data_IF_999522126576
#
_entry.id   IF_999522126576
#
_cell.length_a   1.000
_cell.length_b   1.000
_cell.length_c   1.000
_cell.angle_alpha   90.00
_cell.angle_beta   90.00
_cell.angle_gamma   90.00
#
_symmetry.space_group_name_H-M   'P 1'
#
loop_
_entity.id
_entity.type
_entity.pdbx_description
1 polymer ?
#
# COMPACT_ATOMS: atom_id res chain seq x y z
N UNK A 1 -1.26 -1.84 -49.14
CA UNK A 1 -1.58 -3.18 -49.67
C UNK A 1 -2.72 -3.84 -48.74
N UNK A 2 -3.58 -4.11 -49.44
CA UNK A 2 -4.82 -5.04 -48.70
C UNK A 2 -3.79 -6.60 -48.61
N UNK A 3 -3.30 -6.86 -48.01
CA UNK A 3 -3.41 -8.63 -48.00
C UNK A 3 -4.83 -9.24 -49.16
N UNK A 4 -3.97 -10.01 -49.73
CA UNK A 4 -5.15 -10.84 -50.57
C UNK A 4 -5.58 -11.81 -49.28
N UNK A 5 -7.00 -11.94 -49.92
CA UNK A 5 -7.91 -13.16 -49.09
C UNK A 5 -7.48 -14.18 -48.81
N UNK A 6 -6.18 -14.70 -49.19
CA UNK A 6 -5.65 -15.81 -48.57
C UNK A 6 -4.25 -15.51 -47.69
N UNK A 7 -4.42 -14.80 -46.71
CA UNK A 7 -2.67 -14.33 -45.88
C UNK A 7 -3.17 -15.28 -45.01
N UNK A 8 -2.08 -16.67 -44.79
CA UNK A 8 -2.70 -17.06 -43.57
C UNK A 8 -1.67 -16.75 -42.05
N UNK A 9 -1.85 -16.21 -41.66
CA UNK A 9 -0.93 -15.40 -40.04
C UNK A 9 0.10 -16.55 -39.69
N UNK A 10 1.00 -16.19 -39.78
CA UNK A 10 2.07 -17.21 -39.20
C UNK A 10 1.64 -17.41 -38.31
N UNK A 11 2.11 -18.86 -37.44
CA UNK A 11 1.32 -19.72 -36.09
C UNK A 11 2.94 -20.05 -35.56
N UNK A 12 4.19 -19.89 -36.27
CA UNK A 12 5.47 -20.05 -35.27
C UNK A 12 6.56 -19.20 -35.99
N UNK A 13 7.26 -18.88 -35.21
CA UNK A 13 8.62 -17.81 -35.35
C UNK A 13 9.22 -18.04 -36.85
N UNK A 14 9.18 -19.15 -37.00
CA UNK A 14 10.31 -19.45 -37.91
C UNK A 14 9.61 -19.10 -39.06
N UNK A 15 7.89 -19.33 -39.43
CA UNK A 15 7.21 -18.68 -40.44
C UNK A 15 7.36 -16.88 -40.72
N UNK A 16 7.82 -16.36 -39.75
CA UNK A 16 7.57 -14.78 -39.64
C UNK A 16 8.45 -14.28 -41.45
N UNK A 17 8.66 -13.58 -41.79
CA UNK A 17 9.29 -12.45 -42.43
C UNK A 17 10.43 -12.18 -41.73
N UNK A 18 11.81 -11.59 -42.24
CA UNK A 18 12.75 -10.98 -41.36
C UNK A 18 12.28 -9.90 -40.46
N UNK A 19 11.59 -8.73 -41.41
CA UNK A 19 11.17 -7.94 -40.49
C UNK A 19 9.48 -8.54 -39.45
N UNK A 20 8.94 -9.38 -39.38
CA UNK A 20 7.83 -9.58 -38.77
C UNK A 20 8.93 -10.34 -37.63
N UNK A 21 9.80 -10.92 -38.08
CA UNK A 21 10.72 -11.62 -36.79
C UNK A 21 11.94 -10.37 -36.07
N UNK A 22 11.65 -9.49 -36.57
CA UNK A 22 12.62 -7.94 -35.72
C UNK A 22 11.55 -7.02 -35.11
N UNK A 23 10.22 -7.18 -35.61
CA UNK A 23 8.83 -6.60 -34.58
C UNK A 23 8.91 -7.45 -33.53
N UNK A 24 8.75 -8.86 -33.83
CA UNK A 24 8.30 -9.92 -32.61
C UNK A 24 9.34 -9.60 -31.32
N UNK A 25 10.69 -9.67 -32.15
CA UNK A 25 11.93 -9.54 -31.19
C UNK A 25 11.77 -7.94 -30.38
N UNK A 26 11.31 -7.33 -31.21
CA UNK A 26 11.48 -5.86 -30.32
C UNK A 26 10.25 -5.75 -29.45
N UNK A 27 9.50 -6.35 -29.42
CA UNK A 27 8.02 -6.71 -28.82
C UNK A 27 8.13 -7.27 -27.76
N UNK A 28 9.14 -8.85 -27.67
CA UNK A 28 9.55 -9.27 -26.48
C UNK A 28 10.21 -8.69 -24.73
N UNK A 29 11.36 -7.89 -26.71
CA UNK A 29 11.93 -7.11 -25.46
C UNK A 29 10.99 -6.24 -24.61
N UNK A 30 10.20 -5.36 -24.96
CA UNK A 30 9.68 -4.43 -24.36
C UNK A 30 8.46 -5.53 -23.37
N UNK A 31 8.09 -6.51 -23.52
CA UNK A 31 7.23 -7.34 -22.54
C UNK A 31 7.94 -7.40 -21.51
N UNK A 32 9.41 -8.19 -21.78
CA UNK A 32 10.19 -8.84 -20.47
C UNK A 32 11.07 -7.77 -19.76
N UNK A 33 11.25 -6.35 -20.62
CA UNK A 33 11.21 -5.13 -19.49
C UNK A 33 10.18 -4.90 -18.43
N UNK A 34 8.67 -4.42 -19.19
CA UNK A 34 8.10 -4.50 -18.76
C UNK A 34 7.39 -5.76 -17.26
N UNK A 35 7.72 -6.88 -17.24
CA UNK A 35 7.45 -7.92 -16.58
C UNK A 35 8.45 -7.90 -15.39
N UNK A 36 9.50 -7.71 -16.31
CA UNK A 36 10.72 -7.34 -14.98
C UNK A 36 10.48 -5.90 -13.92
N UNK A 37 10.00 -4.92 -14.34
CA UNK A 37 9.34 -4.02 -13.51
C UNK A 37 8.48 -4.34 -13.09
N UNK A 38 7.05 -5.01 -13.00
CA UNK A 38 6.11 -5.22 -12.30
C UNK A 38 6.62 -6.41 -11.50
N UNK A 39 7.40 -7.13 -11.93
CA UNK A 39 7.94 -8.17 -10.69
C UNK A 39 8.82 -7.30 -9.63
N UNK A 40 9.20 -6.25 -9.66
CA UNK A 40 10.14 -5.63 -8.99
C UNK A 40 9.30 -4.48 -8.06
N UNK A 41 8.19 -4.35 -8.74
CA UNK A 41 7.02 -3.28 -8.16
C UNK A 41 6.02 -4.65 -7.11
N UNK A 42 6.02 -5.55 -7.69
CA UNK A 42 5.21 -6.03 -6.59
C UNK A 42 5.95 -7.01 -5.40
N UNK A 43 7.39 -6.96 -5.41
CA UNK A 43 8.73 -7.59 -4.23
C UNK A 43 8.09 -6.26 -3.83
N UNK A 44 8.33 -5.32 -3.85
CA UNK A 44 8.32 -3.53 -2.93
C UNK A 44 6.86 -3.78 -2.12
N UNK A 45 6.00 -3.87 -2.82
CA UNK A 45 4.46 -3.90 -2.54
C UNK A 45 4.19 -4.81 -1.57
N UNK A 46 5.00 -6.67 -1.41
CA UNK A 46 5.05 -7.17 -0.41
C UNK A 46 5.97 -6.98 0.22
N UNK A 47 6.95 -6.37 0.79
CA UNK A 47 7.69 -5.88 1.49
C UNK A 47 6.89 -4.81 2.36
N UNK A 48 6.07 -3.65 1.68
CA UNK A 48 5.44 -2.57 2.51
C UNK A 48 4.13 -3.54 3.41
N UNK A 49 4.01 -4.58 2.95
CA UNK A 49 2.52 -5.04 3.19
C UNK A 49 3.25 -5.79 4.23
N UNK A 50 4.11 -6.44 4.58
CA UNK A 50 4.77 -6.87 5.95
C UNK A 50 5.45 -5.97 6.64
N UNK A 51 6.08 -4.73 6.33
CA UNK A 51 6.21 -3.82 6.69
C UNK A 51 4.93 -3.41 7.68
N UNK A 52 4.11 -2.81 7.39
CA UNK A 52 2.63 -2.74 7.62
C UNK A 52 1.49 -3.34 8.98
N UNK A 53 2.18 -4.85 8.51
CA UNK A 53 1.31 -5.73 9.37
C UNK A 53 2.45 -5.39 10.33
N UNK A 54 3.75 -5.77 10.51
CA UNK A 54 4.57 -5.21 12.03
C UNK A 54 4.38 -4.81 12.75
N UNK A 55 4.34 -2.99 11.94
CA UNK A 55 4.54 -2.20 12.99
C UNK A 55 2.93 -1.52 13.31
N UNK A 56 1.85 -1.85 12.83
CA UNK A 56 0.71 -1.26 13.40
C UNK A 56 -0.07 -2.39 14.03
N UNK A 57 -0.60 -1.73 15.26
CA UNK A 57 -1.47 -2.89 16.21
C UNK A 57 -2.14 -3.53 15.61
N UNK A 58 -2.57 -4.56 16.29
CA UNK A 58 -3.80 -6.07 15.98
C UNK A 58 -4.97 -5.39 15.66
N UNK A 59 -5.28 -4.11 16.55
CA UNK A 59 -6.51 -3.88 16.12
C UNK A 59 -6.98 -2.81 14.72
N UNK A 60 -5.63 -2.03 14.43
CA UNK A 60 -5.98 -1.48 13.15
C UNK A 60 -5.35 -2.29 11.78
N UNK A 61 -4.99 -3.72 12.21
CA UNK A 61 -4.74 -5.09 11.30
C UNK A 61 -6.48 -5.74 10.95
N UNK A 62 -6.91 -6.02 11.76
CA UNK A 62 -8.22 -6.27 11.48
C UNK A 62 -9.45 -5.57 10.82
N UNK A 63 -9.04 -4.13 11.52
CA UNK A 63 -10.28 -2.94 10.66
C UNK A 63 -9.91 -1.88 9.39
N UNK A 64 -8.85 -1.95 9.64
CA UNK A 64 -8.11 -0.86 8.13
C UNK A 64 -6.76 -1.69 7.59
N UNK A 65 -6.73 -2.82 7.72
CA UNK A 65 -5.65 -3.70 6.99
C UNK A 65 -5.82 -5.03 6.59
N UNK A 66 -7.36 -5.05 6.06
CA UNK A 66 -7.66 -6.28 5.32
C UNK A 66 -7.27 -7.24 4.52
N UNK A 67 -6.77 -8.09 4.74
CA UNK A 67 -5.74 -9.45 4.17
C UNK A 67 -6.84 -9.26 2.44
N UNK A 68 -6.30 -8.71 1.14
CA UNK A 68 -6.30 -8.92 -0.47
C UNK A 68 -6.89 -7.73 -0.43
N UNK A 69 -7.13 -6.48 0.16
CA UNK A 69 -7.76 -5.05 -0.18
C UNK A 69 -6.23 -4.51 -0.72
N UNK A 70 -6.40 -3.12 -1.30
CA UNK A 70 -5.50 -2.86 -2.00
C UNK A 70 -5.16 -1.93 -0.64
N UNK A 71 -3.38 -1.60 -1.04
CA UNK A 71 -2.60 -1.14 0.06
C UNK A 71 -3.37 0.77 -0.10
N UNK A 72 -3.87 1.34 -1.04
CA UNK A 72 -4.64 2.54 -0.99
C UNK A 72 -5.93 2.52 0.28
N UNK A 73 -6.17 1.25 -0.18
CA UNK A 73 -7.48 1.29 0.88
C UNK A 73 -6.87 1.15 2.09
N UNK A 74 -5.81 0.64 2.35
CA UNK A 74 -5.70 0.38 3.94
C UNK A 74 -5.27 2.04 4.32
N UNK A 75 -4.39 2.76 3.38
CA UNK A 75 -3.74 3.79 4.13
C UNK A 75 -5.06 4.90 4.15
N UNK A 76 -5.96 4.98 3.46
CA UNK A 76 -7.64 5.33 3.55
C UNK A 76 -7.76 5.10 5.27
N UNK A 77 -8.25 3.87 5.57
CA UNK A 77 -8.92 3.70 6.76
C UNK A 77 -7.72 3.62 7.75
N UNK A 78 -6.24 3.70 7.48
CA UNK A 78 -5.36 4.22 8.96
C UNK A 78 -5.41 5.21 9.30
N UNK A 79 -5.70 5.95 8.23
CA UNK A 79 -5.77 7.77 7.91
C UNK A 79 -7.17 7.90 8.82
N UNK A 80 -8.11 7.81 8.81
CA UNK A 80 -9.62 7.67 9.09
C UNK A 80 -9.51 7.32 10.88
N UNK A 81 -8.63 6.07 10.89
CA UNK A 81 -8.76 5.50 12.12
C UNK A 81 -7.83 6.66 13.14
N UNK A 82 -6.84 7.08 12.11
CA UNK A 82 -6.00 7.96 13.05
C UNK A 82 -6.26 9.22 13.82
N UNK A 83 -7.13 10.17 13.13
CA UNK A 83 -7.75 11.46 13.32
C UNK A 83 -8.97 11.03 14.72
N UNK A 84 -9.69 9.47 14.67
CA UNK A 84 -10.30 9.30 15.88
C UNK A 84 -9.07 9.17 16.88
N UNK A 85 -7.94 8.74 17.04
CA UNK A 85 -7.30 8.36 17.70
C UNK A 85 -6.50 9.94 18.48
N UNK A 86 -6.16 10.73 17.66
CA UNK A 86 -5.97 12.02 18.26
C UNK A 86 -6.81 13.17 18.84
N UNK A 87 -8.42 12.70 18.43
CA UNK A 87 -9.55 13.46 19.53
C UNK A 87 -9.75 12.90 20.67
N UNK A 88 -9.11 11.36 20.89
CA UNK A 88 -9.61 11.15 21.94
C UNK A 88 -8.81 11.28 23.05
N UNK A 89 -7.37 11.29 22.58
CA UNK A 89 -6.03 11.55 22.83
C UNK A 89 -5.97 12.76 24.13
N UNK A 90 -6.34 13.88 23.40
CA UNK A 90 -6.14 15.71 24.20
C UNK A 90 -7.69 15.05 25.06
N UNK A 91 -8.74 14.95 25.20
CA UNK A 91 -9.48 15.07 26.33
C UNK A 91 -9.26 13.80 27.50
N UNK A 92 -8.78 12.86 27.23
CA UNK A 92 -8.04 11.81 28.19
C UNK A 92 -7.02 11.85 28.84
N UNK A 93 -6.13 12.66 28.15
CA UNK A 93 -5.08 13.52 29.22
C UNK A 93 -5.68 14.57 29.70
N UNK A 94 -6.04 15.14 29.51
CA UNK A 94 -6.82 16.51 29.66
C UNK A 94 -7.26 15.82 31.19
N UNK A 95 -8.55 15.38 31.22
CA UNK A 95 -8.89 14.55 32.53
C UNK A 95 -8.33 13.57 33.17
N UNK A 96 -7.00 13.06 32.89
CA UNK A 96 -6.24 12.76 33.76
C UNK A 96 -5.28 13.30 34.24
N UNK A 97 -4.88 14.32 33.65
CA UNK A 97 -4.58 15.80 34.40
C UNK A 97 -5.47 16.74 35.48
N UNK A 98 -6.41 17.06 35.20
CA UNK A 98 -7.85 17.44 36.35
C UNK A 98 -7.55 16.17 37.44
N UNK A 99 -7.68 14.88 37.20
CA UNK A 99 -7.78 13.74 38.17
C UNK A 99 -6.85 14.20 39.08
N UNK A 100 -5.27 14.00 38.69
CA UNK A 100 -3.70 14.34 39.07
C UNK A 100 -4.06 15.62 39.98
N UNK A 101 -4.28 16.57 39.58
CA UNK A 101 -4.36 17.97 40.36
C UNK A 101 -5.24 18.36 40.83
N UNK A 102 -6.63 17.73 41.05
CA UNK A 102 -7.65 17.75 41.86
C UNK A 102 -7.27 16.44 43.25
N UNK A 103 -6.20 15.35 43.21
CA UNK A 103 -6.18 14.53 43.95
C UNK A 103 -4.86 14.92 44.50
N UNK A 104 -4.40 15.94 44.32
CA UNK A 104 -3.22 16.19 45.15
C UNK A 104 -3.25 16.99 46.11
N UNK A 105 -2.48 16.89 47.31
CA UNK A 105 -3.39 17.73 48.65
C UNK A 105 -2.91 19.23 48.49
N UNK A 106 -4.39 19.88 49.10
CA UNK A 106 -3.98 21.40 48.91
C UNK A 106 -3.04 21.57 49.95
N UNK A 107 -1.90 21.97 49.28
CA UNK A 107 -0.48 22.22 50.48
C UNK A 107 -1.39 23.50 51.05
N UNK A 108 -2.00 23.17 52.13
CA UNK A 108 -2.40 24.27 53.12
C UNK A 108 -1.21 25.48 53.45
N UNK A 109 -1.14 26.38 53.20
CA UNK A 109 0.28 27.33 53.70
C UNK A 109 0.03 27.20 54.87
N UNK A 110 1.10 26.48 55.49
CA UNK A 110 1.55 26.71 56.97
C UNK A 110 2.03 28.07 57.00
N UNK A 111 0.93 28.82 57.61
CA UNK A 111 1.64 30.50 57.66
C UNK A 111 2.29 29.91 59.43
N UNK A 112 2.75 31.33 58.86
CA UNK A 112 4.38 31.37 60.16
C UNK A 112 3.91 31.48 61.70
#
# INVERSE_FOLDING_TARGET
MTPGSDYIPPRRIGELTSEGRAEYEHDIRIYSLKETAYRETKKQEQKLVEFILKTVSATYQKTSCVTGDRLDKWYQELQRSGVVYNERLRPKARDKYHKAVHTAPKINKLNE
#
